data_IF_315494138694
#
_entry.id   IF_315494138694
#
_cell.length_a   1.000
_cell.length_b   1.000
_cell.length_c   1.000
_cell.angle_alpha   90.00
_cell.angle_beta   90.00
_cell.angle_gamma   90.00
#
_symmetry.space_group_name_H-M   'P 1'
#
loop_
_entity.id
_entity.type
_entity.pdbx_description
1 polymer ?
#
# COMPACT_ATOMS: atom_id res chain seq x y z
N UNK A 1 -1.46 -2.99 -8.81
CA UNK A 1 -1.02 -2.52 -7.45
C UNK A 1 -1.49 -1.51 -6.76
N UNK A 2 -1.70 -0.07 -6.35
CA UNK A 2 -2.14 0.84 -6.42
C UNK A 2 -4.02 0.48 -5.56
N UNK A 3 -4.42 -0.12 -7.24
CA UNK A 3 -6.11 -0.81 -7.10
C UNK A 3 -6.16 -1.83 -5.65
N UNK A 4 -5.52 -2.50 -5.63
CA UNK A 4 -5.31 -3.68 -4.68
C UNK A 4 -5.11 -3.53 -3.43
N UNK A 5 -4.14 -2.27 -3.41
CA UNK A 5 -4.10 -2.10 -2.18
C UNK A 5 -5.07 -0.64 -1.29
N UNK A 6 -5.83 0.04 -2.24
CA UNK A 6 -6.97 1.03 -1.66
C UNK A 6 -8.21 -0.37 -1.91
N UNK A 7 -8.50 -1.39 -2.60
CA UNK A 7 -9.13 -1.97 -2.30
C UNK A 7 -9.74 -3.28 -0.80
N UNK A 8 -7.81 -3.15 -0.26
CA UNK A 8 -8.12 -3.23 1.18
C UNK A 8 -8.06 -2.23 1.71
N UNK A 9 -7.81 -1.37 1.69
CA UNK A 9 -8.23 -0.11 2.76
C UNK A 9 -10.23 -0.12 3.07
N UNK A 10 -10.88 -0.33 1.82
CA UNK A 10 -11.88 -0.17 1.81
C UNK A 10 -12.56 -1.26 2.14
N UNK A 11 -12.35 -2.71 1.94
CA UNK A 11 -12.88 -3.86 3.01
C UNK A 11 -12.77 -3.68 4.50
N UNK A 12 -11.40 -3.11 5.00
CA UNK A 12 -11.21 -2.89 6.31
C UNK A 12 -11.79 -1.41 7.08
N UNK A 13 -11.84 -0.85 6.55
CA UNK A 13 -12.60 0.56 7.14
C UNK A 13 -14.01 0.84 6.03
N UNK A 14 -14.63 0.62 5.61
CA UNK A 14 -16.14 0.57 4.94
C UNK A 14 -16.90 -0.74 5.12
N UNK A 15 -16.46 -1.82 5.38
CA UNK A 15 -16.62 -2.94 4.86
C UNK A 15 -17.14 -3.84 3.78
N UNK A 16 -16.78 -2.65 2.75
CA UNK A 16 -17.16 -3.29 1.15
C UNK A 16 -16.26 -4.63 0.81
N UNK A 17 -17.15 -5.51 0.11
CA UNK A 17 -16.75 -6.76 0.39
C UNK A 17 -16.61 -7.71 1.76
N UNK A 18 -17.12 -7.69 2.96
CA UNK A 18 -17.03 -7.56 4.43
C UNK A 18 -16.96 -9.26 4.19
N UNK A 19 -15.89 -9.75 5.20
CA UNK A 19 -15.32 -11.39 5.11
C UNK A 19 -13.75 -11.08 6.51
N UNK A 20 -12.76 -11.68 6.00
CA UNK A 20 -11.88 -11.71 7.25
C UNK A 20 -11.10 -10.15 7.48
N UNK A 21 -11.52 -9.25 6.53
CA UNK A 21 -10.72 -7.97 6.96
C UNK A 21 -11.71 -6.97 7.10
N UNK A 22 -12.21 -7.47 8.47
CA UNK A 22 -12.84 -6.94 9.47
C UNK A 22 -11.89 -5.89 10.78
N UNK A 23 -11.13 -5.52 10.62
CA UNK A 23 -10.22 -5.58 11.94
C UNK A 23 -11.01 -5.14 13.05
N UNK A 24 -10.62 -4.94 14.63
CA UNK A 24 -11.16 -4.52 15.66
C UNK A 24 -11.26 -2.93 15.41
N UNK A 25 -11.77 -1.83 15.99
CA UNK A 25 -11.21 -0.50 16.00
C UNK A 25 -10.20 0.07 16.56
N UNK A 26 -9.20 0.74 15.89
CA UNK A 26 -8.14 0.95 16.66
C UNK A 26 -7.68 0.26 16.80
N UNK A 27 -7.62 -1.30 16.40
CA UNK A 27 -6.34 -2.40 16.22
C UNK A 27 -5.14 -1.90 15.19
N UNK A 28 -3.81 -2.54 15.07
CA UNK A 28 -2.75 -2.15 14.66
C UNK A 28 -3.47 -2.19 12.65
N UNK A 29 -4.23 -3.27 12.62
CA UNK A 29 -4.78 -3.90 11.41
C UNK A 29 -5.70 -2.74 11.36
N UNK A 30 -6.43 -2.03 11.29
CA UNK A 30 -7.44 -1.21 11.07
C UNK A 30 -6.60 0.13 10.85
N UNK A 31 -5.46 0.64 11.59
CA UNK A 31 -4.62 1.72 11.18
C UNK A 31 -4.03 1.89 9.98
N UNK A 32 -3.64 0.21 9.70
CA UNK A 32 -3.37 -0.21 8.75
C UNK A 32 -4.20 0.11 7.27
N UNK A 33 -5.45 -0.50 7.18
CA UNK A 33 -7.04 -0.55 6.48
C UNK A 33 -6.62 1.46 6.72
N UNK A 34 -6.78 2.14 7.20
CA UNK A 34 -7.08 3.60 7.06
C UNK A 34 -5.71 4.04 5.99
N UNK A 35 -4.50 3.48 6.00
CA UNK A 35 -3.44 3.91 5.43
C UNK A 35 -3.36 3.09 3.80
N UNK A 36 -4.15 2.73 3.94
CA UNK A 36 -4.39 1.63 2.79
C UNK A 36 -5.35 2.21 1.67
N UNK A 37 -6.20 2.74 2.09
CA UNK A 37 -7.70 3.36 1.72
C UNK A 37 -6.88 4.64 1.49
N UNK A 38 -6.45 5.44 2.23
CA UNK A 38 -6.21 7.01 1.89
C UNK A 38 -4.74 7.07 0.70
N UNK A 39 -3.81 6.49 1.54
CA UNK A 39 -1.93 6.48 0.87
C UNK A 39 -2.35 5.64 -0.47
N UNK A 40 -3.54 4.34 -0.26
CA UNK A 40 -3.55 4.02 -1.44
C UNK A 40 -4.04 4.55 -2.44
N UNK A 41 -4.92 5.22 -2.21
CA UNK A 41 -5.67 5.91 -3.13
C UNK A 41 -4.54 7.26 -3.89
N UNK A 42 -4.17 7.69 -2.92
CA UNK A 42 -2.73 8.51 -3.53
C UNK A 42 -2.28 8.33 -4.89
N UNK A 43 -1.35 6.90 -4.20
CA UNK A 43 -0.63 5.97 -5.03
C UNK A 43 -1.12 5.68 -6.19
N UNK A 44 -2.41 4.71 -6.19
CA UNK A 44 -3.35 4.54 -7.22
C UNK A 44 -3.42 5.90 -8.44
N UNK A 45 -3.95 6.98 -8.07
CA UNK A 45 -4.45 8.02 -8.93
C UNK A 45 -3.08 8.96 -9.62
N UNK A 46 -1.54 8.27 -8.63
CA UNK A 46 -0.15 8.81 -8.68
C UNK A 46 0.39 10.78 -8.75
N UNK A 47 -0.55 10.77 -7.18
CA UNK A 47 -0.57 12.19 -6.29
C UNK A 47 0.81 12.08 -5.02
N UNK A 48 1.52 12.36 -5.38
CA UNK A 48 2.59 12.62 -4.41
C UNK A 48 3.45 11.56 -4.30
N UNK A 49 3.36 10.73 -5.68
CA UNK A 49 3.84 9.49 -5.46
C UNK A 49 5.18 8.31 -4.92
N UNK A 50 5.97 9.32 -5.36
CA UNK A 50 7.19 8.90 -4.05
C UNK A 50 7.00 8.76 -3.19
N UNK A 51 6.30 9.75 -2.06
CA UNK A 51 5.82 9.64 -0.38
C UNK A 51 5.20 8.62 -0.14
N UNK A 52 3.67 8.78 -1.05
CA UNK A 52 3.11 7.64 -1.20
C UNK A 52 3.36 6.13 -1.15
N UNK A 53 4.50 5.84 -2.11
CA UNK A 53 4.97 4.76 -2.35
C UNK A 53 6.13 4.16 -0.87
N UNK A 54 6.82 5.51 -0.65
CA UNK A 54 7.59 5.16 0.51
C UNK A 54 6.94 4.63 1.72
N UNK A 55 5.62 5.12 2.02
CA UNK A 55 5.03 5.03 3.24
C UNK A 55 3.97 3.46 2.67
N UNK A 56 4.32 3.15 1.69
CA UNK A 56 3.54 1.83 1.32
C UNK A 56 4.24 0.58 1.37
N UNK A 57 5.60 1.18 1.22
CA UNK A 57 7.00 0.23 1.41
C UNK A 57 6.95 -0.10 3.05
N UNK A 58 6.67 1.21 4.06
CA UNK A 58 7.01 0.68 4.82
C UNK A 58 6.27 -0.36 6.04
N UNK A 59 4.70 0.05 5.27
CA UNK A 59 3.53 -0.34 5.71
C UNK A 59 3.62 -2.22 5.50
N UNK A 60 3.88 -2.46 4.07
CA UNK A 60 4.30 -3.99 3.72
C UNK A 60 5.36 -4.62 4.42
N UNK A 61 6.41 -3.69 4.16
CA UNK A 61 7.25 -4.35 5.28
C UNK A 61 6.96 -4.61 6.97
N UNK A 62 6.51 -3.76 7.89
CA UNK A 62 5.72 -4.06 9.01
C UNK A 62 4.87 -5.28 8.77
N UNK A 63 4.00 -5.22 7.79
CA UNK A 63 3.34 -6.56 7.73
C UNK A 63 4.31 -7.49 7.92
N UNK A 64 5.03 -7.50 6.90
CA UNK A 64 5.78 -8.89 6.91
C UNK A 64 6.42 -9.16 8.40
N UNK A 65 7.13 -8.29 9.04
CA UNK A 65 7.38 -8.38 10.07
C UNK A 65 6.59 -8.80 11.40
N UNK A 66 5.53 -8.49 11.40
CA UNK A 66 4.52 -8.45 12.66
C UNK A 66 3.62 -9.59 12.65
N UNK A 67 3.15 -10.24 11.08
CA UNK A 67 2.25 -10.99 10.70
C UNK A 67 2.66 -12.29 10.14
N UNK A 68 3.76 -12.45 9.08
CA UNK A 68 4.10 -13.22 7.96
C UNK A 68 5.36 -14.00 8.87
N UNK A 69 6.33 -12.88 9.38
CA UNK A 69 8.28 -13.70 9.46
C UNK A 69 7.20 -14.65 11.33
N UNK A 70 6.91 -14.35 11.92
CA UNK A 70 6.52 -15.09 13.51
C UNK A 70 5.60 -16.55 12.73
N UNK A 71 5.10 -17.01 11.98
CA UNK A 71 4.76 -17.53 11.56
C UNK A 71 5.41 -18.80 11.13
N UNK A 72 6.14 -18.84 9.84
CA UNK A 72 7.47 -19.42 9.58
C UNK A 72 8.69 -18.21 9.02
N UNK A 73 9.50 -18.73 8.92
CA UNK A 73 10.58 -17.46 8.39
C UNK A 73 10.89 -17.82 6.57
N UNK A 74 10.34 -19.15 6.27
CA UNK A 74 10.39 -18.95 4.41
C UNK A 74 9.23 -18.55 4.17
N UNK A 75 8.90 -17.46 2.82
CA UNK A 75 7.75 -16.80 2.42
C UNK A 75 6.54 -17.47 2.10
N UNK A 76 7.09 -18.72 1.45
CA UNK A 76 6.27 -19.69 1.06
C UNK A 76 5.26 -20.67 1.75
N UNK A 77 5.97 -20.27 3.48
CA UNK A 77 4.83 -21.20 4.22
C UNK A 77 4.50 -20.38 5.22
N UNK A 78 4.73 -19.08 4.98
CA UNK A 78 4.58 -17.97 6.38
C UNK A 78 2.49 -16.89 5.16
N UNK A 79 3.03 -16.93 3.97
CA UNK A 79 1.72 -16.10 3.34
C UNK A 79 2.37 -14.97 2.98
N UNK A 80 3.99 -14.65 3.49
CA UNK A 80 3.75 -13.57 3.37
C UNK A 80 4.35 -12.63 1.86
N UNK A 81 4.90 -13.60 0.93
CA UNK A 81 5.38 -13.29 -0.21
C UNK A 81 5.17 -12.42 -1.35
N UNK A 82 3.65 -11.84 -0.96
CA UNK A 82 3.32 -10.81 -1.44
C UNK A 82 3.72 -8.98 -0.59
N UNK A 83 3.55 -9.39 0.86
CA UNK A 83 3.92 -8.42 1.74
C UNK A 83 5.63 -7.79 1.56
N UNK A 84 6.35 -8.91 1.46
CA UNK A 84 7.79 -9.00 1.00
C UNK A 84 7.80 -8.79 -0.53
N UNK A 85 7.33 -8.84 -1.42
CA UNK A 85 7.63 -8.20 -2.73
C UNK A 85 7.22 -6.85 -2.90
N UNK A 86 5.59 -6.81 -2.66
CA UNK A 86 5.29 -5.20 -2.35
C UNK A 86 5.89 -4.31 -1.83
N UNK A 87 6.62 -4.71 -0.66
CA UNK A 87 7.89 -3.82 -0.03
C UNK A 87 8.60 -3.39 -1.07
N UNK A 88 9.08 -3.94 -1.41
CA UNK A 88 10.26 -3.52 -2.99
C UNK A 88 9.59 -2.93 -4.04
N UNK A 89 8.75 -3.43 -4.24
CA UNK A 89 7.94 -2.88 -5.25
C UNK A 89 7.59 -1.30 -4.88
N UNK A 90 7.12 -1.21 -4.24
CA UNK A 90 6.72 0.66 -3.39
C UNK A 90 8.19 0.97 -3.44
N UNK A 91 9.28 0.44 -2.78
CA UNK A 91 10.46 0.97 -2.82
C UNK A 91 10.95 1.58 -4.31
N UNK A 92 10.52 0.81 -5.00
CA UNK A 92 11.25 1.25 -6.05
C UNK A 92 10.71 2.63 -6.67
N UNK A 93 9.16 2.24 -6.48
CA UNK A 93 8.38 3.89 -7.14
C UNK A 93 8.61 4.76 -6.19
N UNK A 94 9.23 4.69 -4.80
CA UNK A 94 9.56 5.98 -4.07
C UNK A 94 10.73 6.56 -4.50
N UNK A 95 11.72 5.56 -5.11
CA UNK A 95 12.59 6.59 -6.42
C UNK A 95 11.92 6.62 -7.37
N UNK A 96 11.39 6.21 -8.31
CA UNK A 96 11.27 6.14 -9.69
C UNK A 96 10.55 7.02 -10.26
N UNK A 97 9.08 7.10 -9.32
CA UNK A 97 8.22 7.88 -9.08
C UNK A 97 7.02 7.10 -9.93
N UNK A 98 5.73 8.26 -10.18
CA UNK A 98 4.55 7.36 -10.72
C UNK A 98 4.08 6.90 -12.51
N UNK A 99 5.39 7.90 -12.95
CA UNK A 99 5.74 7.76 -14.59
C UNK A 99 4.76 8.72 -15.39
N UNK A 100 4.64 8.76 -16.65
CA UNK A 100 4.43 10.19 -17.42
C UNK A 100 2.24 9.84 -16.71
N UNK A 101 1.86 9.09 -16.85
CA UNK A 101 0.48 8.50 -16.70
C UNK A 101 0.28 9.37 -15.19
N UNK A 102 0.80 9.60 -14.26
CA UNK A 102 0.60 9.67 -12.72
C UNK A 102 0.20 11.30 -13.36
N UNK A 103 -0.33 11.39 -11.66
CA UNK A 103 -1.21 13.22 -11.97
C UNK A 103 0.38 14.11 -10.97
N UNK A 104 1.12 13.79 -10.55
CA UNK A 104 2.12 14.42 -10.45
C UNK A 104 2.85 14.65 -12.12
N UNK A 105 2.84 14.29 -12.82
CA UNK A 105 3.35 14.21 -13.95
C UNK A 105 2.58 15.05 -14.76
N UNK A 106 1.19 14.88 -15.20
CA UNK A 106 0.31 15.75 -15.65
C UNK A 106 0.50 17.01 -14.95
N UNK A 107 0.85 17.62 -13.48
CA UNK A 107 0.75 18.66 -13.26
C UNK A 107 1.74 19.59 -13.55
N UNK A 108 3.39 18.79 -13.62
CA UNK A 108 4.52 19.15 -13.22
C UNK A 108 4.19 19.51 -15.77
N UNK A 109 3.96 18.66 -16.40
CA UNK A 109 3.68 19.17 -17.38
C UNK A 109 2.82 20.99 -17.77
N UNK A 110 1.85 20.74 -17.21
CA UNK A 110 0.77 22.07 -16.97
C UNK A 110 1.58 23.57 -16.65
N UNK A 111 2.59 23.24 -15.59
CA UNK A 111 3.30 24.16 -14.98
C UNK A 111 4.21 24.80 -16.03
N UNK A 112 4.79 23.83 -16.87
CA UNK A 112 5.77 24.08 -17.83
C UNK A 112 5.50 24.30 -19.18
N UNK A 113 4.23 24.73 -19.43
CA UNK A 113 3.89 25.19 -20.85
C UNK A 113 3.24 26.29 -20.67
#
# INVERSE_FOLDING_TARGET
MGLIVFSFGTAKIFHFHAGEFMPAFGSPEWVAGLIELTVGLCFLIGVFTRLSAFILSGLMAAAYFTAHLPVSFFPTENGGYTAASWSFVFLYFATSGGGPASLDAMLSKRANG
#
